data_IF_620865243560
#
_entry.id   IF_620865243560
#
_cell.length_a   1.000
_cell.length_b   1.000
_cell.length_c   1.000
_cell.angle_alpha   90.00
_cell.angle_beta   90.00
_cell.angle_gamma   90.00
#
_symmetry.space_group_name_H-M   'P 1'
#
loop_
_entity.id
_entity.type
_entity.pdbx_description
1 polymer ?
#
# COMPACT_ATOMS: atom_id res chain seq x y z
N UNK A 1 -12.79 5.70 -9.82
CA UNK A 1 -12.26 4.94 -7.95
C UNK A 1 -13.75 4.20 -7.96
N UNK A 2 -13.13 2.90 -7.47
CA UNK A 2 -14.49 1.78 -6.49
C UNK A 2 -15.11 2.59 -5.85
N UNK A 3 -16.41 2.16 -5.81
CA UNK A 3 -17.13 3.08 -4.50
C UNK A 3 -17.22 1.65 -3.25
N UNK A 4 -16.27 1.72 -2.75
CA UNK A 4 -15.96 1.35 -1.67
C UNK A 4 -16.64 1.28 -0.45
N UNK A 5 -18.23 0.73 -0.19
CA UNK A 5 -19.11 2.31 0.63
C UNK A 5 -18.59 1.29 2.25
N UNK A 6 -17.58 1.07 2.63
CA UNK A 6 -16.62 0.79 3.75
C UNK A 6 -15.46 1.62 3.95
N UNK A 7 -14.91 2.56 3.42
CA UNK A 7 -13.81 3.66 3.44
C UNK A 7 -14.53 5.31 3.48
N UNK A 8 -14.28 5.41 4.18
CA UNK A 8 -14.41 7.33 4.89
C UNK A 8 -13.49 8.04 4.03
N UNK A 9 -11.95 7.82 3.90
CA UNK A 9 -11.79 8.46 2.79
C UNK A 9 -10.31 8.00 2.03
N UNK A 10 -9.84 8.39 0.75
CA UNK A 10 -8.87 8.10 0.49
C UNK A 10 -8.15 9.87 0.64
N UNK A 11 -6.70 9.33 1.14
CA UNK A 11 -5.70 10.18 1.09
C UNK A 11 -4.48 9.84 -0.33
N UNK A 12 -4.37 10.61 -1.64
CA UNK A 12 -3.34 11.28 -2.26
C UNK A 12 -2.09 11.55 -1.10
N UNK A 13 -0.79 10.80 -1.13
CA UNK A 13 -0.14 10.97 -0.34
C UNK A 13 1.52 11.86 -1.39
N UNK A 14 1.70 12.78 -1.29
CA UNK A 14 2.51 13.53 -1.82
C UNK A 14 3.99 12.71 -1.90
N UNK A 15 4.98 12.43 -2.49
CA UNK A 15 5.99 11.95 -2.57
C UNK A 15 7.09 13.22 -2.03
N UNK A 16 7.93 12.89 -1.08
CA UNK A 16 8.75 13.51 -0.53
C UNK A 16 8.23 14.81 0.42
N UNK A 17 6.63 14.97 0.72
CA UNK A 17 6.70 15.77 1.14
C UNK A 17 5.49 15.63 2.25
N UNK A 18 4.85 14.56 2.25
CA UNK A 18 4.33 13.76 3.02
C UNK A 18 4.37 12.59 3.62
N UNK A 19 3.52 11.29 4.18
CA UNK A 19 4.22 10.39 5.22
C UNK A 19 5.20 9.31 4.25
N UNK A 20 6.29 9.26 5.19
CA UNK A 20 7.21 8.44 4.79
C UNK A 20 7.65 7.14 5.69
N UNK A 21 7.40 5.89 5.06
CA UNK A 21 8.03 4.95 6.12
C UNK A 21 9.11 4.75 5.98
N UNK A 22 10.09 5.22 6.56
CA UNK A 22 11.51 5.65 6.76
C UNK A 22 12.50 3.90 7.30
N UNK A 23 13.44 3.98 6.19
CA UNK A 23 14.22 2.49 6.27
C UNK A 23 15.78 3.20 6.36
N UNK A 24 16.56 2.42 6.43
CA UNK A 24 17.80 2.62 7.23
C UNK A 24 18.59 2.90 5.92
N UNK A 25 18.57 3.13 4.97
CA UNK A 25 18.95 3.74 3.76
C UNK A 25 17.94 3.95 2.71
N UNK A 26 16.57 3.78 2.64
CA UNK A 26 15.58 3.99 2.18
C UNK A 26 14.31 5.14 2.83
N UNK A 27 13.65 6.15 2.28
CA UNK A 27 12.67 6.11 2.72
C UNK A 27 11.53 6.14 1.81
N UNK A 28 10.85 5.36 1.84
CA UNK A 28 9.50 5.24 0.85
C UNK A 28 8.30 5.80 1.59
N UNK A 29 8.04 6.48 -0.03
CA UNK A 29 6.67 7.14 0.02
C UNK A 29 5.35 6.40 -0.84
N UNK A 30 4.17 6.05 -0.22
CA UNK A 30 3.31 5.40 -0.97
C UNK A 30 2.09 6.08 -1.28
N UNK A 31 1.70 5.75 -2.35
CA UNK A 31 1.10 6.87 -3.28
C UNK A 31 -0.62 7.19 -2.58
N UNK A 32 -1.07 6.28 -1.60
CA UNK A 32 -2.31 6.24 -1.33
C UNK A 32 -2.52 5.75 0.15
N UNK A 33 -3.37 6.40 1.22
CA UNK A 33 -3.20 6.33 2.29
C UNK A 33 -5.03 6.29 2.88
N UNK A 34 -5.47 5.06 3.14
CA UNK A 34 -7.01 4.97 3.06
C UNK A 34 -7.87 4.50 4.55
N UNK A 35 -8.82 4.78 4.84
CA UNK A 35 -8.91 5.19 6.44
C UNK A 35 -10.42 4.63 5.78
N UNK A 36 -10.67 3.16 6.64
CA UNK A 36 -11.99 2.49 6.26
C UNK A 36 -12.59 2.30 7.58
N UNK A 37 -13.93 2.67 7.73
CA UNK A 37 -15.28 2.49 8.71
C UNK A 37 -15.10 1.96 9.87
N UNK A 38 -13.79 0.29 9.34
CA UNK A 38 -13.47 -0.14 10.57
C UNK A 38 -12.23 0.68 11.39
N UNK A 39 -12.01 1.74 10.99
CA UNK A 39 -11.09 2.44 11.55
C UNK A 39 -9.24 1.41 11.25
N UNK A 40 -9.32 0.69 9.77
CA UNK A 40 -8.06 0.49 9.68
C UNK A 40 -7.34 1.46 8.66
N UNK A 41 -5.97 1.61 8.65
CA UNK A 41 -5.02 2.28 7.80
C UNK A 41 -4.54 1.51 6.90
N UNK A 42 -5.53 1.26 5.82
CA UNK A 42 -4.19 0.90 4.55
C UNK A 42 -3.91 1.60 4.03
N UNK A 43 -2.37 1.79 4.01
CA UNK A 43 -1.22 2.16 2.76
C UNK A 43 -0.76 1.81 1.68
N UNK A 44 -1.07 2.32 0.38
CA UNK A 44 -1.22 1.51 -0.64
C UNK A 44 -0.19 2.37 -1.43
N UNK A 45 0.67 1.37 -2.25
CA UNK A 45 2.09 1.91 -3.46
C UNK A 45 1.25 1.05 -4.92
N UNK A 46 1.21 1.53 -5.62
CA UNK A 46 1.12 1.09 -6.89
C UNK A 46 2.32 1.02 -7.91
N UNK A 47 2.04 0.22 -8.86
CA UNK A 47 2.89 -0.17 -10.01
C UNK A 47 2.43 -0.42 -11.05
N UNK A 48 2.85 0.28 -12.09
CA UNK A 48 2.33 0.08 -13.52
C UNK A 48 3.38 -0.54 -14.68
N UNK A 49 3.03 -1.16 -15.87
CA UNK A 49 3.88 -1.73 -16.24
C UNK A 49 5.57 -1.87 -16.53
N UNK A 50 5.68 -0.38 -16.59
CA UNK A 50 7.40 0.37 -17.06
C UNK A 50 8.38 0.03 -15.79
N UNK A 51 8.64 -0.44 -15.25
CA UNK A 51 9.47 -0.04 -14.04
C UNK A 51 10.16 -1.33 -13.53
N UNK A 52 11.70 -1.06 -12.88
CA UNK A 52 12.55 -1.80 -12.84
C UNK A 52 12.16 -2.78 -11.08
N UNK A 53 12.40 -3.92 -11.24
CA UNK A 53 11.41 -4.84 -10.37
C UNK A 53 12.50 -4.84 -8.89
N UNK A 54 14.13 -4.40 -8.82
CA UNK A 54 14.80 -4.65 -7.85
C UNK A 54 14.13 -3.63 -6.68
N UNK A 55 13.92 -1.85 -7.42
CA UNK A 55 13.76 -1.31 -6.12
C UNK A 55 12.54 -1.52 -5.71
N UNK A 56 11.77 -1.35 -6.36
CA UNK A 56 10.39 -1.89 -5.95
C UNK A 56 10.01 -3.86 -4.67
N UNK A 57 10.97 -4.74 -4.97
CA UNK A 57 11.36 -6.02 -3.59
C UNK A 57 11.55 -4.77 -2.36
N UNK A 58 12.65 -4.34 -2.43
CA UNK A 58 13.20 -3.34 -1.40
C UNK A 58 11.69 -2.90 -0.61
N UNK A 59 11.37 -1.76 -1.21
CA UNK A 59 9.90 -1.32 -0.82
C UNK A 59 8.59 -2.07 -0.11
N UNK A 60 8.38 -3.13 -1.11
CA UNK A 60 7.59 -4.29 -0.43
C UNK A 60 8.37 -4.41 0.51
N UNK A 61 9.33 -5.00 0.74
CA UNK A 61 9.44 -5.96 1.91
C UNK A 61 9.84 -4.12 3.41
N UNK A 62 10.03 -3.01 3.28
CA UNK A 62 9.94 -2.20 3.79
C UNK A 62 8.77 -1.91 4.40
N UNK A 63 7.79 -1.80 3.75
CA UNK A 63 6.41 -1.94 3.69
C UNK A 63 5.54 -2.77 4.64
N UNK A 64 5.85 -3.76 4.42
CA UNK A 64 5.09 -5.06 4.73
C UNK A 64 5.58 -5.04 6.14
N UNK A 65 7.33 -5.23 6.74
CA UNK A 65 7.82 -4.92 7.98
C UNK A 65 7.67 -3.94 8.78
N UNK A 66 7.05 -2.32 8.16
CA UNK A 66 6.51 -1.36 9.03
C UNK A 66 5.19 -1.89 9.57
N UNK A 67 4.20 -2.80 8.74
CA UNK A 67 2.83 -2.55 9.15
C UNK A 67 3.31 -4.22 9.92
N UNK A 68 3.61 -5.04 9.92
CA UNK A 68 3.81 -6.21 10.78
C UNK A 68 4.47 -5.53 12.47
N UNK A 69 5.53 -4.30 12.30
CA UNK A 69 6.03 -4.14 13.80
C UNK A 69 5.40 -3.05 13.92
N UNK A 70 4.15 -2.60 13.67
CA UNK A 70 3.34 -1.89 14.42
C UNK A 70 2.07 -1.51 14.78
N UNK A 71 1.40 -3.47 14.26
CA UNK A 71 0.09 -3.96 14.61
C UNK A 71 -0.40 -4.00 13.10
N UNK A 72 -0.29 -5.17 13.01
CA UNK A 72 -1.06 -5.75 11.60
C UNK A 72 -2.37 -5.74 11.68
N UNK A 73 -2.99 -5.71 12.72
CA UNK A 73 -4.82 -5.43 13.25
C UNK A 73 -4.92 -4.36 12.24
N UNK A 74 -4.79 -3.26 12.58
CA UNK A 74 -4.76 -2.06 12.33
C UNK A 74 -4.16 -1.61 11.14
N UNK A 75 -3.11 -1.43 10.95
CA UNK A 75 -2.10 -1.10 9.96
C UNK A 75 -1.80 -2.44 9.08
N UNK A 76 -2.14 -1.62 7.54
CA UNK A 76 -2.07 -2.47 6.45
C UNK A 76 -1.18 -2.07 5.72
N UNK A 77 -0.43 -2.68 4.61
CA UNK A 77 0.71 -2.14 3.33
C UNK A 77 -0.07 -3.15 2.33
N UNK A 78 -0.20 -2.44 0.97
CA UNK A 78 -0.27 -3.65 -0.50
C UNK A 78 0.77 -3.04 -0.92
N UNK A 79 1.31 -3.42 -1.94
CA UNK A 79 1.80 -2.99 -3.06
C UNK A 79 0.85 -3.66 -4.50
N UNK A 80 0.42 -2.63 -4.90
CA UNK A 80 -0.62 -3.59 -6.54
C UNK A 80 -0.19 -3.25 -7.62
N UNK A 81 0.07 -4.12 -8.68
CA UNK A 81 0.70 -3.82 -9.97
C UNK A 81 -0.86 -3.89 -10.42
N UNK A 82 -0.62 -2.88 -11.49
CA UNK A 82 -1.82 -3.54 -13.04
C UNK A 82 -1.62 -4.77 -13.28
N UNK A 83 -0.41 -5.02 -13.63
CA UNK A 83 -0.41 -6.60 -14.49
C UNK A 83 1.46 -7.33 -13.45
N UNK A 84 1.36 -8.67 -13.64
CA UNK A 84 2.31 -9.51 -13.11
C UNK A 84 2.59 -9.01 -11.91
N UNK A 85 2.26 -8.98 -10.75
CA UNK A 85 2.83 -8.73 -9.30
C UNK A 85 3.52 -9.28 -9.04
N UNK A 86 4.91 -8.90 -7.94
CA UNK A 86 5.60 -9.50 -7.79
C UNK A 86 5.27 -10.42 -6.29
N UNK A 87 5.82 -11.38 -5.87
CA UNK A 87 5.75 -12.21 -4.25
C UNK A 87 5.10 -11.53 -3.55
N UNK A 88 4.36 -11.91 -2.72
CA UNK A 88 3.85 -10.89 -1.85
C UNK A 88 3.09 -9.11 -2.30
N UNK A 89 2.93 -9.15 -3.64
CA UNK A 89 2.34 -8.59 -3.83
C UNK A 89 0.79 -8.60 -4.52
N UNK A 90 -0.01 -7.56 -5.01
CA UNK A 90 -1.26 -8.04 -5.36
C UNK A 90 -1.25 -7.74 -6.53
N UNK A 91 -2.28 -7.89 -7.54
CA UNK A 91 -3.31 -7.75 -8.79
C UNK A 91 -4.17 -6.57 -8.26
N UNK A 92 -4.37 -5.58 -9.06
CA UNK A 92 -5.64 -4.72 -8.98
C UNK A 92 -6.97 -5.28 -8.65
N UNK A 93 -7.43 -6.20 -9.34
CA UNK A 93 -8.48 -7.07 -8.78
C UNK A 93 -8.23 -7.63 -7.39
N UNK A 94 -7.24 -8.41 -7.36
CA UNK A 94 -7.73 -9.52 -5.95
C UNK A 94 -7.62 -8.07 -4.73
N UNK A 95 -6.62 -7.08 -4.79
CA UNK A 95 -6.49 -6.03 -3.65
C UNK A 95 -7.97 -5.25 -3.62
N UNK A 96 -8.66 -5.16 -4.84
CA UNK A 96 -10.47 -4.57 -4.85
C UNK A 96 -11.14 -5.39 -3.56
N UNK A 97 -11.03 -7.02 -3.94
CA UNK A 97 -11.85 -7.87 -3.21
C UNK A 97 -11.68 -7.70 -1.80
N UNK A 98 -10.24 -7.88 -1.77
CA UNK A 98 -9.37 -7.61 -0.11
C UNK A 98 -10.15 -6.52 0.43
N UNK A 99 -9.98 -5.26 -0.45
CA UNK A 99 -10.56 -3.65 0.19
C UNK A 99 -11.73 -3.74 0.61
N UNK A 100 -13.01 -4.69 0.34
CA UNK A 100 -14.20 -4.96 0.73
C UNK A 100 -14.28 -5.19 1.85
N UNK A 101 -13.59 -6.45 2.20
CA UNK A 101 -13.59 -7.12 3.11
C UNK A 101 -13.12 -5.97 4.48
N UNK A 102 -12.43 -5.26 4.28
CA UNK A 102 -11.73 -4.50 5.16
C UNK A 102 -12.39 -3.21 6.38
#
# INVERSE_FOLDING_TARGET
MANLNNVLFWHKNIEKKEFAINGGFLNHYPDYIVLTKSHKIVVIETKGDDRDNSDSRMKLKLGQTWASKIGSDRYKYFMVFDNNPLDGAYGLADFLEIMKEL
#
